data_IF_732942993309
#
_entry.id   IF_732942993309
#
_cell.length_a   1.000
_cell.length_b   1.000
_cell.length_c   1.000
_cell.angle_alpha   90.00
_cell.angle_beta   90.00
_cell.angle_gamma   90.00
#
_symmetry.space_group_name_H-M   'P 1'
#
loop_
_entity.id
_entity.type
_entity.pdbx_description
1 polymer ?
#
# COMPACT_ATOMS: atom_id res chain seq x y z
N UNK A 1 -17.34 29.36 -4.50
CA UNK A 1 -16.07 29.35 -3.20
C UNK A 1 -15.24 27.80 -3.35
N UNK A 2 -16.24 26.77 -2.74
CA UNK A 2 -15.01 25.74 -3.24
C UNK A 2 -15.04 25.08 -4.58
N UNK A 3 -16.27 25.62 -5.33
CA UNK A 3 -16.09 25.09 -7.16
C UNK A 3 -15.34 25.93 -7.72
N UNK A 4 -15.64 27.39 -7.10
CA UNK A 4 -14.43 28.62 -7.82
C UNK A 4 -12.68 27.99 -7.47
N UNK A 5 -12.52 27.85 -6.17
CA UNK A 5 -11.41 26.78 -5.68
C UNK A 5 -10.65 26.09 -6.87
N UNK A 6 -11.71 24.27 -7.03
CA UNK A 6 -11.69 23.72 -7.94
C UNK A 6 -10.97 23.80 -9.65
N UNK A 7 -12.24 24.66 -9.60
CA UNK A 7 -12.35 25.62 -10.85
C UNK A 7 -10.71 25.87 -11.38
N UNK A 8 -10.25 27.15 -10.31
CA UNK A 8 -8.79 27.39 -10.18
C UNK A 8 -7.90 26.59 -10.07
N UNK A 9 -7.95 25.05 -9.25
CA UNK A 9 -6.88 24.31 -9.34
C UNK A 9 -6.48 23.37 -10.13
N UNK A 10 -7.86 23.11 -11.38
CA UNK A 10 -8.08 22.88 -12.45
C UNK A 10 -7.39 23.66 -13.85
N UNK A 11 -8.06 24.93 -13.71
CA UNK A 11 -7.25 25.51 -14.29
C UNK A 11 -5.69 25.51 -14.20
N UNK A 12 -5.05 26.14 -12.94
CA UNK A 12 -3.52 25.93 -12.68
C UNK A 12 -2.83 24.25 -13.48
N UNK A 13 -3.48 23.26 -12.75
CA UNK A 13 -2.80 22.46 -13.43
C UNK A 13 -2.69 21.93 -15.23
N UNK A 14 -3.95 21.94 -15.87
CA UNK A 14 -4.43 22.21 -16.97
C UNK A 14 -3.14 23.23 -17.47
N UNK A 15 -3.03 24.39 -17.23
CA UNK A 15 -2.36 25.20 -17.99
C UNK A 15 -0.56 25.00 -17.43
N UNK A 16 -0.24 24.23 -16.53
CA UNK A 16 0.97 23.35 -16.14
C UNK A 16 1.26 22.01 -16.94
N UNK A 17 0.60 21.41 -17.74
CA UNK A 17 -0.18 20.26 -18.49
C UNK A 17 0.71 20.75 -19.77
N UNK A 18 -0.54 22.28 -19.95
CA UNK A 18 -0.13 22.45 -21.64
C UNK A 18 1.36 23.47 -21.71
N UNK A 19 1.93 23.63 -20.73
CA UNK A 19 3.45 24.30 -20.83
C UNK A 19 3.86 23.13 -21.17
N UNK A 20 4.19 22.07 -20.40
CA UNK A 20 5.28 20.97 -20.81
C UNK A 20 4.70 20.26 -22.16
N UNK A 21 4.06 20.50 -22.78
CA UNK A 21 3.25 20.38 -24.15
C UNK A 21 4.24 20.85 -25.55
N UNK A 22 4.53 22.22 -25.08
CA UNK A 22 4.43 23.28 -25.75
C UNK A 22 6.05 23.23 -25.91
N UNK A 23 6.93 22.93 -25.26
CA UNK A 23 8.02 22.90 -24.70
C UNK A 23 9.08 21.82 -25.72
N UNK A 24 8.15 21.48 -26.99
CA UNK A 24 9.23 20.87 -28.01
C UNK A 24 9.71 19.62 -27.68
N UNK A 25 9.18 18.71 -26.43
CA UNK A 25 10.32 17.64 -26.35
C UNK A 25 9.88 16.05 -27.04
N UNK A 26 9.18 16.35 -27.90
CA UNK A 26 8.56 14.87 -28.43
C UNK A 26 9.15 14.18 -29.45
N UNK A 27 10.55 14.60 -30.09
CA UNK A 27 11.57 14.15 -30.96
C UNK A 27 12.61 12.80 -29.96
N UNK A 28 12.86 13.72 -28.69
CA UNK A 28 13.80 13.09 -27.78
C UNK A 28 13.26 11.06 -26.85
N UNK A 29 11.83 11.09 -27.03
CA UNK A 29 11.04 9.86 -26.55
C UNK A 29 11.34 9.02 -27.44
N UNK A 30 10.73 9.59 -29.00
CA UNK A 30 10.73 8.23 -29.95
C UNK A 30 11.92 7.70 -30.61
N UNK A 31 13.23 8.50 -30.23
CA UNK A 31 14.35 8.05 -30.65
C UNK A 31 14.88 7.34 -29.23
N UNK A 32 14.29 7.36 -28.13
CA UNK A 32 14.80 6.38 -26.85
C UNK A 32 14.09 5.36 -26.93
N UNK A 33 13.17 4.67 -27.60
CA UNK A 33 12.10 3.46 -28.05
C UNK A 33 13.08 2.67 -28.96
N UNK A 34 13.65 3.70 -29.97
CA UNK A 34 14.14 2.51 -31.07
C UNK A 34 15.40 2.24 -30.83
N UNK A 35 15.96 2.59 -29.73
CA UNK A 35 17.60 1.96 -29.60
C UNK A 35 17.28 1.00 -28.26
N UNK A 36 16.21 0.10 -28.78
CA UNK A 36 15.64 -0.42 -27.22
C UNK A 36 16.16 -2.29 -28.30
N UNK A 37 15.87 -2.55 -29.61
CA UNK A 37 16.04 -3.61 -30.35
C UNK A 37 17.31 -3.97 -30.97
N UNK A 38 18.29 -3.91 -30.19
CA UNK A 38 19.61 -4.55 -30.54
C UNK A 38 19.68 -5.90 -29.49
N UNK A 39 19.14 -7.48 -30.33
CA UNK A 39 19.76 -7.85 -29.54
C UNK A 39 20.53 -8.18 -29.06
N UNK A 40 20.97 -8.73 -27.35
CA UNK A 40 22.16 -8.99 -26.54
C UNK A 40 22.38 -10.36 -26.82
N UNK A 41 23.59 -10.32 -27.47
CA UNK A 41 24.19 -12.01 -26.93
C UNK A 41 24.12 -12.30 -25.59
N UNK A 42 24.04 -13.43 -25.61
CA UNK A 42 23.48 -13.64 -23.96
C UNK A 42 25.01 -13.36 -23.17
N UNK A 43 24.94 -12.12 -22.96
CA UNK A 43 25.79 -11.84 -21.36
C UNK A 43 25.56 -12.49 -20.21
N UNK A 44 26.26 -13.29 -20.01
CA UNK A 44 26.44 -13.52 -18.52
C UNK A 44 26.33 -12.15 -17.79
N UNK A 45 25.41 -12.46 -16.28
CA UNK A 45 25.34 -11.47 -15.51
C UNK A 45 26.70 -11.42 -14.60
N UNK A 46 27.36 -10.42 -14.57
CA UNK A 46 28.18 -10.41 -13.98
C UNK A 46 27.81 -9.73 -12.48
N UNK A 47 28.15 -10.38 -11.57
CA UNK A 47 27.31 -9.43 -9.98
C UNK A 47 28.92 -8.56 -9.79
N UNK A 48 29.17 -7.39 -9.87
CA UNK A 48 30.08 -6.28 -9.48
C UNK A 48 30.17 -5.60 -8.40
N UNK A 49 31.02 -5.96 -7.26
CA UNK A 49 31.45 -5.67 -6.05
C UNK A 49 32.35 -4.25 -6.33
N UNK A 50 32.18 -3.08 -5.34
CA UNK A 50 33.39 -2.18 -5.48
C UNK A 50 33.90 -2.01 -3.97
N UNK A 51 35.11 -2.44 -3.85
CA UNK A 51 35.29 -2.76 -2.35
C UNK A 51 36.95 -1.83 -1.96
N UNK A 52 36.13 -1.04 -0.84
CA UNK A 52 37.66 -0.33 0.00
C UNK A 52 38.91 -1.02 0.17
N UNK A 53 38.49 -2.40 0.63
CA UNK A 53 39.90 -2.98 0.78
C UNK A 53 39.76 -4.29 0.51
N UNK A 54 40.04 -4.47 -1.74
CA UNK A 54 39.75 -6.15 -1.86
C UNK A 54 40.08 -6.97 -1.92
N UNK A 55 41.51 -6.62 -1.17
CA UNK A 55 42.19 -7.80 -0.71
C UNK A 55 41.97 -8.49 0.75
N UNK A 56 41.18 -7.78 1.68
CA UNK A 56 40.29 -7.78 2.67
C UNK A 56 39.06 -8.97 2.31
N UNK A 57 38.49 -8.63 1.06
CA UNK A 57 37.35 -9.08 0.91
C UNK A 57 37.53 -10.35 -0.41
N UNK A 58 38.37 -10.32 -0.50
CA UNK A 58 38.95 -11.45 -2.23
C UNK A 58 39.41 -12.67 -0.83
N UNK A 59 40.22 -12.02 0.04
CA UNK A 59 40.21 -13.44 0.86
C UNK A 59 39.22 -13.80 1.81
N UNK A 60 38.33 -13.09 2.37
CA UNK A 60 36.94 -13.36 2.62
C UNK A 60 36.13 -14.03 2.09
N UNK A 61 36.07 -13.68 0.83
CA UNK A 61 35.16 -14.77 -0.15
C UNK A 61 35.65 -16.47 -0.39
N UNK A 62 37.04 -15.93 -0.68
CA UNK A 62 37.59 -17.41 -1.00
C UNK A 62 38.02 -18.44 -0.02
N UNK A 63 37.96 -17.64 1.30
CA UNK A 63 38.44 -18.41 2.33
C UNK A 63 37.33 -18.80 3.71
N UNK A 64 36.51 -17.76 3.38
CA UNK A 64 35.72 -17.86 4.45
C UNK A 64 34.20 -18.91 3.38
N UNK A 65 33.82 -18.03 2.38
CA UNK A 65 33.06 -18.25 1.65
C UNK A 65 32.89 -19.37 1.03
N UNK A 66 34.10 -19.85 0.58
CA UNK A 66 34.40 -20.91 -0.09
C UNK A 66 34.31 -20.87 -1.63
N UNK A 67 34.15 -19.60 -1.79
CA UNK A 67 34.27 -19.31 -3.61
C UNK A 67 35.71 -19.75 -4.37
N UNK A 68 34.81 -20.37 -5.93
CA UNK A 68 36.01 -20.73 -6.75
C UNK A 68 37.15 -19.33 -7.42
N UNK A 69 37.70 -19.47 -7.02
CA UNK A 69 38.43 -18.21 -8.16
C UNK A 69 38.79 -18.22 -9.52
N UNK A 70 38.17 -17.43 -9.93
CA UNK A 70 37.83 -17.89 -11.75
C UNK A 70 39.14 -17.10 -12.47
N UNK A 71 39.32 -16.00 -11.67
CA UNK A 71 40.11 -14.58 -11.86
C UNK A 71 41.24 -13.72 -11.22
N UNK A 72 42.40 -13.38 -10.84
CA UNK A 72 42.90 -12.25 -9.90
C UNK A 72 44.35 -11.24 -10.52
N UNK A 73 43.50 -10.51 -10.48
CA UNK A 73 44.81 -9.72 -11.44
C UNK A 73 44.77 -8.50 -10.22
N UNK A 74 45.63 -7.55 -10.63
CA UNK A 74 46.13 -6.06 -9.98
C UNK A 74 44.77 -5.21 -9.31
N UNK A 75 43.57 -5.40 -10.34
CA UNK A 75 42.77 -4.52 -9.73
C UNK A 75 41.74 -4.89 -9.84
N UNK A 76 41.54 -6.28 -9.64
CA UNK A 76 40.22 -7.21 -9.62
C UNK A 76 40.66 -8.62 -9.46
N UNK A 77 39.54 -9.09 -8.49
CA UNK A 77 39.32 -10.74 -8.68
C UNK A 77 37.79 -11.42 -9.02
N UNK A 78 37.88 -12.17 -9.74
CA UNK A 78 36.49 -13.16 -10.50
C UNK A 78 36.23 -14.20 -9.42
N UNK A 79 35.45 -14.19 -8.85
CA UNK A 79 34.78 -15.74 -8.29
C UNK A 79 33.77 -16.31 -9.42
N UNK A 80 33.71 -17.79 -9.16
CA UNK A 80 32.61 -18.26 -9.84
C UNK A 80 31.41 -18.89 -8.42
N UNK A 81 30.22 -18.01 -9.48
CA UNK A 81 29.02 -18.37 -8.66
C UNK A 81 27.96 -19.40 -9.20
N UNK A 82 28.63 -20.32 -10.50
CA UNK A 82 27.73 -21.44 -10.94
C UNK A 82 27.45 -20.68 -13.08
N UNK A 83 26.11 -20.05 -12.53
CA UNK A 83 25.96 -19.51 -13.62
C UNK A 83 26.63 -17.56 -13.74
N UNK A 84 26.80 -17.34 -13.03
CA UNK A 84 27.43 -15.54 -13.01
C UNK A 84 28.57 -15.63 -12.27
N UNK A 85 29.24 -14.82 -12.62
CA UNK A 85 30.42 -14.37 -11.87
C UNK A 85 30.20 -12.84 -10.69
N UNK A 86 30.96 -13.31 -9.47
CA UNK A 86 30.96 -12.31 -9.03
C UNK A 86 32.59 -11.60 -9.09
N UNK A 87 32.45 -10.22 -9.18
CA UNK A 87 33.48 -9.33 -9.41
C UNK A 87 33.99 -8.63 -8.52
N UNK A 88 35.55 -8.55 -8.47
CA UNK A 88 35.45 -7.65 -7.33
C UNK A 88 36.45 -6.62 -7.37
N UNK A 89 36.33 -5.58 -7.55
CA UNK A 89 36.64 -4.28 -7.62
C UNK A 89 37.24 -3.47 -7.05
N UNK A 90 38.76 -3.31 -6.72
CA UNK A 90 39.54 -2.43 -5.96
C UNK A 90 38.95 -0.72 -6.51
N UNK A 91 39.09 0.27 -5.48
CA UNK A 91 38.94 1.87 -5.23
C UNK A 91 37.83 2.05 -5.72
N UNK A 92 36.86 2.00 -5.32
CA UNK A 92 35.21 2.24 -5.30
C UNK A 92 34.97 2.86 -3.96
N UNK A 93 34.19 4.44 -3.76
CA UNK A 93 33.33 4.39 -2.46
C UNK A 93 32.56 3.28 -2.10
N UNK A 94 31.85 2.78 -1.17
CA UNK A 94 30.98 2.18 -1.22
C UNK A 94 29.75 2.58 -1.57
N UNK A 95 28.96 2.59 -2.21
CA UNK A 95 27.88 3.27 -1.98
C UNK A 95 26.80 2.77 -1.03
N UNK A 96 26.43 3.12 0.01
CA UNK A 96 26.33 2.62 1.59
C UNK A 96 24.72 2.43 1.33
N UNK A 97 24.64 1.97 0.13
CA UNK A 97 22.80 1.33 -0.23
C UNK A 97 23.12 0.41 -2.22
N UNK A 98 24.23 -0.02 -1.82
CA UNK A 98 24.01 -1.00 -2.65
C UNK A 98 23.14 -2.59 -1.86
N UNK A 99 21.80 -2.60 -2.43
CA UNK A 99 20.83 -3.64 -2.14
C UNK A 99 21.77 -4.92 -2.27
N UNK A 100 22.92 -5.05 -3.08
CA UNK A 100 23.10 -6.69 -3.34
C UNK A 100 23.55 -7.24 -2.58
N UNK A 101 22.38 -8.55 -2.09
CA UNK A 101 22.49 -9.18 -1.84
C UNK A 101 23.23 -10.60 -2.28
N UNK A 102 24.58 -11.19 -2.04
CA UNK A 102 24.77 -12.22 -2.57
C UNK A 102 24.19 -13.20 -2.00
N UNK A 103 23.78 -14.36 -2.46
CA UNK A 103 23.31 -15.50 -2.31
C UNK A 103 23.74 -16.37 -2.63
N UNK A 104 24.80 -17.09 -2.11
CA UNK A 104 25.55 -18.82 -2.80
C UNK A 104 24.72 -19.80 -1.27
N UNK A 105 24.71 -20.64 -2.94
CA UNK A 105 24.02 -21.93 -2.46
C UNK A 105 25.22 -23.24 -2.12
N UNK A 106 24.91 -24.14 -0.94
CA UNK A 106 25.97 -25.07 -0.32
C UNK A 106 25.00 -26.22 -0.62
N UNK A 107 25.49 -27.60 -0.60
CA UNK A 107 24.66 -28.56 0.23
C UNK A 107 25.30 -28.96 1.49
N UNK A 108 25.94 -28.03 2.21
CA UNK A 108 26.49 -28.41 3.47
C UNK A 108 26.60 -27.07 4.37
N UNK A 109 25.26 -26.38 4.86
CA UNK A 109 24.95 -25.07 5.78
C UNK A 109 25.59 -25.65 6.98
N UNK A 110 25.46 -26.70 7.75
CA UNK A 110 26.57 -26.94 9.25
C UNK A 110 28.17 -26.66 9.03
N UNK A 111 28.56 -27.30 7.95
CA UNK A 111 29.91 -26.89 7.33
C UNK A 111 30.40 -25.34 7.41
N UNK A 112 29.50 -24.70 6.46
CA UNK A 112 29.28 -23.34 6.32
C UNK A 112 29.39 -22.46 7.55
N UNK A 113 28.37 -22.54 8.34
CA UNK A 113 28.03 -22.07 9.40
C UNK A 113 29.35 -22.11 10.60
N UNK A 114 29.89 -23.59 10.59
CA UNK A 114 31.23 -23.81 11.53
C UNK A 114 32.21 -23.30 11.31
N UNK A 115 32.71 -23.15 9.93
CA UNK A 115 33.31 -21.69 9.01
C UNK A 115 33.66 -20.59 9.38
N UNK A 116 32.21 -19.64 9.05
CA UNK A 116 31.92 -18.29 9.27
C UNK A 116 32.03 -18.12 11.06
N UNK A 117 31.88 -19.02 11.80
CA UNK A 117 31.95 -18.97 13.52
C UNK A 117 33.16 -19.07 13.48
N UNK A 118 34.09 -19.87 13.16
CA UNK A 118 35.80 -20.01 13.59
C UNK A 118 36.58 -18.79 12.82
N UNK A 119 36.05 -17.31 11.81
CA UNK A 119 36.18 -16.91 11.16
C UNK A 119 35.98 -15.75 11.87
N UNK A 120 34.30 -15.43 13.09
CA UNK A 120 33.77 -14.79 14.05
C UNK A 120 33.42 -13.78 13.64
N UNK A 121 32.54 -14.63 12.21
CA UNK A 121 31.18 -13.50 11.77
C UNK A 121 30.22 -13.94 12.07
N UNK A 122 29.72 -12.43 12.87
CA UNK A 122 28.29 -12.75 13.10
C UNK A 122 27.44 -13.15 12.03
N UNK A 123 26.50 -14.34 12.63
CA UNK A 123 25.75 -15.01 11.64
C UNK A 123 24.07 -15.54 12.06
N UNK A 124 23.07 -14.95 11.24
CA UNK A 124 21.71 -15.25 11.58
C UNK A 124 21.13 -16.12 11.01
N UNK A 125 21.08 -17.08 11.77
CA UNK A 125 20.26 -18.09 11.19
C UNK A 125 19.02 -18.44 10.44
N UNK A 126 18.36 -18.53 9.61
CA UNK A 126 16.72 -18.63 8.92
C UNK A 126 16.40 -20.50 8.89
N UNK A 127 15.45 -20.44 9.31
CA UNK A 127 14.98 -21.93 9.68
C UNK A 127 13.43 -22.31 8.98
N UNK A 128 13.31 -23.38 8.37
CA UNK A 128 11.71 -23.81 8.04
C UNK A 128 11.11 -24.08 9.13
N UNK A 129 9.72 -23.74 8.77
CA UNK A 129 8.62 -24.32 9.98
C UNK A 129 9.18 -25.24 10.54
N UNK A 130 9.48 -26.24 9.87
CA UNK A 130 9.60 -28.12 10.48
C UNK A 130 11.45 -27.31 11.67
N UNK A 131 11.79 -26.47 11.35
CA UNK A 131 13.24 -25.91 12.64
C UNK A 131 14.35 -26.24 11.66
N UNK A 132 14.40 -26.86 10.21
CA UNK A 132 15.28 -27.12 9.96
C UNK A 132 16.07 -25.95 9.19
N UNK A 133 17.57 -25.71 9.39
CA UNK A 133 18.71 -24.67 8.51
C UNK A 133 18.37 -24.51 7.29
N UNK A 134 17.89 -23.59 7.02
CA UNK A 134 17.62 -23.17 5.46
C UNK A 134 18.70 -21.82 4.77
N UNK A 135 18.94 -21.29 5.89
CA UNK A 135 20.01 -20.07 5.32
C UNK A 135 20.72 -19.76 6.40
N UNK A 136 21.82 -19.05 5.67
CA UNK A 136 22.51 -18.14 7.53
C UNK A 136 23.02 -16.49 6.40
N UNK A 137 22.67 -15.83 6.89
CA UNK A 137 22.71 -14.61 6.72
C UNK A 137 24.00 -13.59 7.47
N UNK A 138 24.58 -12.93 7.01
CA UNK A 138 25.73 -12.31 7.58
C UNK A 138 26.23 -11.07 6.85
N UNK A 139 27.28 -10.31 7.51
CA UNK A 139 27.80 -9.24 6.70
C UNK A 139 29.17 -9.37 6.52
N UNK A 140 29.73 -9.63 5.05
CA UNK A 140 31.13 -9.08 4.48
C UNK A 140 32.10 -8.45 5.49
N UNK A 141 33.14 -7.86 5.47
CA UNK A 141 34.04 -7.00 5.85
C UNK A 141 34.05 -5.65 5.35
N UNK A 142 33.01 -5.83 4.47
CA UNK A 142 32.57 -4.14 4.47
C UNK A 142 31.18 -3.75 4.68
N UNK A 143 30.86 -4.77 5.11
CA UNK A 143 29.59 -4.01 5.79
C UNK A 143 28.48 -4.98 5.13
N UNK A 144 28.76 -5.72 3.31
CA UNK A 144 27.72 -5.96 2.43
C UNK A 144 26.92 -7.38 3.03
N UNK A 145 25.46 -7.62 2.46
CA UNK A 145 24.73 -8.66 3.53
C UNK A 145 25.03 -9.55 2.46
N UNK A 146 25.17 -10.81 2.82
CA UNK A 146 25.84 -12.23 1.93
C UNK A 146 24.84 -12.75 2.69
N UNK A 147 24.33 -14.32 1.76
CA UNK A 147 23.32 -14.86 2.42
C UNK A 147 24.19 -16.52 2.02
N UNK A 148 23.78 -17.40 2.90
CA UNK A 148 24.41 -19.07 1.83
C UNK A 148 22.90 -20.11 2.37
N UNK A 149 22.32 -20.22 1.38
CA UNK A 149 21.33 -21.06 1.24
C UNK A 149 21.48 -22.44 0.99
N UNK A 150 20.83 -23.81 1.34
CA UNK A 150 20.60 -24.37 0.95
C UNK A 150 20.15 -25.25 -0.44
N UNK A 151 20.86 -26.14 -0.73
CA UNK A 151 20.93 -25.96 -2.81
C UNK A 151 19.26 -26.72 -2.92
N UNK A 152 19.08 -27.83 -1.41
CA UNK A 152 17.06 -28.08 -1.92
C UNK A 152 16.25 -26.89 -1.50
N UNK A 153 16.63 -25.82 -0.96
CA UNK A 153 15.56 -25.05 -0.54
C UNK A 153 15.06 -23.87 -1.37
N UNK A 154 13.65 -23.96 -1.58
CA UNK A 154 12.49 -23.79 -2.37
C UNK A 154 13.06 -21.93 -3.06
N UNK A 155 13.13 -22.27 -4.55
CA UNK A 155 13.35 -20.72 -5.21
C UNK A 155 12.45 -19.76 -4.66
N UNK A 156 11.13 -20.00 -3.94
CA UNK A 156 10.57 -19.12 -3.52
C UNK A 156 11.34 -18.31 -2.52
N UNK A 157 11.85 -19.06 -1.56
CA UNK A 157 12.92 -18.59 -0.31
C UNK A 157 14.06 -17.59 -1.04
N UNK A 158 14.47 -18.21 -1.95
CA UNK A 158 15.69 -18.01 -2.59
C UNK A 158 15.57 -16.35 -2.76
N UNK A 159 14.29 -16.03 -3.58
CA UNK A 159 13.66 -15.00 -4.07
C UNK A 159 13.61 -14.12 -2.56
N UNK A 160 12.75 -13.81 -1.38
CA UNK A 160 12.64 -13.32 -0.11
C UNK A 160 13.87 -13.31 -0.06
N UNK A 161 14.57 -14.14 0.67
CA UNK A 161 16.00 -13.89 0.94
C UNK A 161 17.08 -12.67 0.13
N UNK A 162 16.61 -12.85 -0.74
CA UNK A 162 17.58 -11.69 -2.18
C UNK A 162 17.05 -10.84 -1.85
N UNK A 163 15.32 -10.08 -2.40
CA UNK A 163 14.62 -8.95 -2.25
C UNK A 163 15.08 -8.25 -1.48
N UNK A 164 15.66 -8.67 -0.38
CA UNK A 164 15.59 -7.72 1.30
C UNK A 164 13.61 -7.97 1.86
N UNK A 165 13.60 -9.04 1.06
CA UNK A 165 12.04 -9.24 2.46
C UNK A 165 13.28 -9.99 3.23
N UNK A 166 13.17 -9.90 4.38
CA UNK A 166 14.30 -10.21 5.27
C UNK A 166 13.19 -11.56 5.46
N UNK A 167 13.88 -12.75 5.30
CA UNK A 167 13.67 -13.83 6.07
C UNK A 167 14.14 -13.93 7.53
N UNK A 168 14.43 -13.13 7.82
CA UNK A 168 14.76 -13.16 9.51
C UNK A 168 13.41 -11.66 9.75
N UNK A 169 12.90 -10.74 9.01
CA UNK A 169 11.61 -9.22 9.03
C UNK A 169 10.17 -10.77 9.80
N UNK A 170 10.30 -11.63 8.82
CA UNK A 170 9.08 -13.02 9.52
C UNK A 170 9.82 -13.55 10.81
N UNK A 171 10.97 -13.69 11.14
CA UNK A 171 11.49 -13.47 12.60
C UNK A 171 11.64 -12.22 13.34
N UNK A 172 11.88 -10.90 12.72
CA UNK A 172 12.09 -9.83 13.27
C UNK A 172 11.52 -8.20 12.83
N UNK A 173 10.34 -8.91 12.63
CA UNK A 173 9.18 -7.47 13.01
C UNK A 173 9.61 -7.00 14.35
N UNK A 174 10.49 -7.48 15.13
CA UNK A 174 10.73 -6.72 16.39
C UNK A 174 12.38 -5.67 16.07
N UNK A 175 13.19 -5.21 14.84
CA UNK A 175 14.03 -4.15 14.81
C UNK A 175 13.38 -2.97 13.85
N UNK A 176 12.54 -3.12 13.19
CA UNK A 176 12.05 -1.64 13.12
C UNK A 176 12.84 -0.95 11.52
N UNK A 177 13.31 -1.87 10.61
CA UNK A 177 12.93 -1.36 8.81
C UNK A 177 11.99 -1.65 8.28
N UNK A 178 10.49 -0.91 8.31
CA UNK A 178 10.18 -1.04 7.11
C UNK A 178 9.95 0.33 6.30
N UNK A 179 10.51 0.56 6.57
CA UNK A 179 11.06 1.70 5.19
C UNK A 179 10.77 2.05 3.92
N UNK A 180 10.73 0.88 3.07
CA UNK A 180 10.80 1.02 2.05
C UNK A 180 9.05 0.60 1.18
N UNK A 181 8.38 0.25 1.75
CA UNK A 181 7.06 -0.26 0.79
C UNK A 181 6.09 0.91 0.76
N UNK A 182 6.57 1.62 0.94
CA UNK A 182 5.36 3.15 1.39
C UNK A 182 5.32 3.46 -0.03
N UNK A 183 6.45 3.92 -0.76
CA UNK A 183 6.56 4.04 -2.47
C UNK A 183 5.88 3.75 -3.35
N UNK A 184 6.03 1.88 -3.36
CA UNK A 184 4.91 1.31 -3.97
C UNK A 184 3.82 1.08 -3.81
N UNK A 185 3.51 1.26 -2.80
CA UNK A 185 1.72 1.54 -2.32
C UNK A 185 0.99 2.16 -2.94
N UNK A 186 2.04 3.85 -2.36
CA UNK A 186 1.71 5.02 -2.97
C UNK A 186 1.57 4.96 -4.53
N UNK A 187 2.23 4.64 -5.26
CA UNK A 187 2.53 4.25 -6.76
C UNK A 187 1.50 3.39 -7.21
N UNK A 188 0.71 2.66 -6.57
CA UNK A 188 -0.24 1.66 -7.25
C UNK A 188 -1.44 2.44 -6.61
N UNK A 189 -1.67 2.61 -5.60
CA UNK A 189 -3.05 3.72 -5.33
C UNK A 189 -3.27 4.84 -6.39
N UNK A 190 -1.77 5.53 -6.82
CA UNK A 190 -2.35 7.08 -7.56
C UNK A 190 -2.35 6.70 -8.79
N UNK A 191 -1.63 5.18 -9.38
CA UNK A 191 -1.54 4.57 -10.86
C UNK A 191 -3.42 3.92 -10.61
N UNK A 192 -4.13 3.43 -9.96
CA UNK A 192 -5.25 3.50 -10.24
C UNK A 192 -6.55 4.43 -9.95
N UNK A 193 -6.20 5.65 -9.16
CA UNK A 193 -6.87 6.99 -9.32
C UNK A 193 -6.21 7.42 -10.07
N UNK A 194 -5.00 7.60 -10.62
CA UNK A 194 -4.85 8.20 -12.12
C UNK A 194 -5.86 7.81 -13.55
N UNK A 195 -6.29 6.62 -13.69
CA UNK A 195 -6.99 6.36 -14.39
C UNK A 195 -8.05 6.97 -14.02
N UNK A 196 -8.66 6.73 -13.08
CA UNK A 196 -10.10 7.25 -12.44
C UNK A 196 -10.19 9.39 -13.30
N UNK A 197 -9.21 9.81 -12.92
CA UNK A 197 -8.87 10.92 -12.99
C UNK A 197 -8.97 11.18 -14.84
N UNK A 198 -8.11 10.50 -15.57
CA UNK A 198 -8.72 10.60 -16.53
C UNK A 198 -9.63 10.42 -17.22
N UNK A 199 -10.72 9.49 -16.24
CA UNK A 199 -11.99 9.62 -17.04
C UNK A 199 -12.81 11.01 -16.34
N UNK A 200 -12.54 11.31 -15.35
CA UNK A 200 -13.45 12.09 -14.92
C UNK A 200 -13.22 13.73 -15.28
N UNK A 201 -11.75 13.94 -15.05
CA UNK A 201 -11.81 15.18 -15.29
C UNK A 201 -11.96 15.59 -17.01
N UNK A 202 -11.89 14.86 -18.22
CA UNK A 202 -12.26 15.04 -19.98
C UNK A 202 -13.67 14.82 -19.63
N UNK A 203 -14.66 14.35 -18.56
CA UNK A 203 -15.76 14.20 -19.20
C UNK A 203 -16.75 15.17 -18.42
N UNK A 204 -16.07 15.72 -17.26
CA UNK A 204 -16.73 16.72 -16.54
C UNK A 204 -16.02 18.47 -16.97
N UNK A 205 -15.50 18.19 -18.48
CA UNK A 205 -15.29 19.08 -18.99
C UNK A 205 -15.91 19.28 -20.53
N UNK A 206 -17.19 18.57 -20.38
CA UNK A 206 -17.87 17.80 -21.55
C UNK A 206 -17.47 17.52 -22.55
N UNK A 207 -16.45 16.47 -22.48
CA UNK A 207 -15.60 15.44 -23.35
C UNK A 207 -16.65 14.15 -23.57
N UNK A 208 -17.30 14.35 -24.51
CA UNK A 208 -18.23 13.27 -24.76
C UNK A 208 -17.37 12.13 -25.69
N UNK A 209 -16.37 11.87 -26.26
CA UNK A 209 -15.76 11.31 -26.81
C UNK A 209 -15.08 9.92 -26.61
N UNK A 210 -15.72 8.75 -26.56
CA UNK A 210 -14.59 7.43 -26.23
C UNK A 210 -13.39 7.49 -26.33
N UNK A 211 -12.99 8.16 -27.28
CA UNK A 211 -11.40 8.09 -27.72
C UNK A 211 -11.24 8.94 -27.00
N UNK A 212 -11.38 10.28 -27.00
CA UNK A 212 -10.17 11.28 -25.91
C UNK A 212 -10.21 10.83 -24.40
N UNK A 213 -11.49 10.40 -23.67
CA UNK A 213 -11.58 9.58 -22.43
C UNK A 213 -10.81 8.13 -22.36
N UNK A 214 -10.93 7.28 -23.27
CA UNK A 214 -9.54 5.76 -22.93
C UNK A 214 -8.10 6.71 -23.22
N UNK A 215 -7.52 7.98 -24.06
CA UNK A 215 -6.45 7.79 -24.51
C UNK A 215 -5.89 8.39 -23.29
N UNK A 216 -7.06 9.56 -22.66
CA UNK A 216 -6.64 10.38 -21.17
C UNK A 216 -6.32 9.23 -19.94
N UNK A 217 -7.36 8.18 -19.72
CA UNK A 217 -7.01 7.16 -18.86
C UNK A 217 -5.89 6.35 -18.97
N UNK A 218 -5.75 6.34 -20.63
CA UNK A 218 -4.36 5.29 -20.65
C UNK A 218 -2.74 6.09 -20.14
N UNK A 219 -3.17 7.68 -20.61
CA UNK A 219 -1.91 8.17 -19.97
C UNK A 219 -1.82 8.52 -18.46
N UNK A 220 -3.08 8.80 -18.11
CA UNK A 220 -2.86 9.21 -16.48
C UNK A 220 -2.70 8.39 -15.36
N UNK A 221 -3.41 7.16 -15.59
CA UNK A 221 -2.88 5.76 -14.59
C UNK A 221 -1.24 5.42 -14.43
N UNK A 222 -0.46 5.54 -15.75
CA UNK A 222 0.91 5.37 -16.05
C UNK A 222 1.42 6.47 -15.08
N UNK A 223 0.86 7.99 -15.34
CA UNK A 223 2.08 8.80 -15.45
C UNK A 223 1.69 9.37 -13.80
N UNK A 224 0.64 9.16 -12.69
CA UNK A 224 0.57 9.56 -11.78
C UNK A 224 1.30 7.83 -11.06
N UNK A 225 1.25 7.08 -11.45
CA UNK A 225 1.86 5.99 -10.66
C UNK A 225 3.49 6.59 -10.69
N UNK A 226 4.08 6.65 -11.64
CA UNK A 226 5.47 7.23 -12.33
C UNK A 226 5.63 8.63 -11.24
N UNK A 227 4.96 9.30 -11.62
CA UNK A 227 4.77 10.78 -10.43
C UNK A 227 4.93 10.42 -9.34
N UNK A 228 3.81 9.59 -8.14
CA UNK A 228 3.90 9.29 -7.08
C UNK A 228 5.21 8.10 -6.74
N UNK A 229 5.54 7.68 -7.39
CA UNK A 229 7.02 6.49 -7.20
C UNK A 229 8.34 7.73 -7.55
N UNK A 230 8.33 8.83 -7.93
CA UNK A 230 9.30 9.50 -7.90
C UNK A 230 8.99 10.16 -6.73
N UNK A 231 8.12 11.22 -6.27
CA UNK A 231 7.61 11.63 -5.16
C UNK A 231 8.09 11.18 -3.82
N UNK A 232 7.96 9.62 -3.71
CA UNK A 232 8.08 9.11 -2.99
C UNK A 232 9.67 8.70 -2.19
N UNK A 233 10.38 8.50 -3.62
CA UNK A 233 11.73 9.02 -3.55
C UNK A 233 12.77 9.65 -3.17
N UNK A 234 11.91 11.35 -3.28
CA UNK A 234 12.37 12.06 -3.19
C UNK A 234 12.41 12.25 -1.94
N UNK A 235 11.21 12.02 -1.19
CA UNK A 235 10.52 12.12 0.17
C UNK A 235 11.05 11.10 1.33
N UNK A 236 11.61 10.07 0.94
CA UNK A 236 11.60 9.01 1.48
C UNK A 236 9.97 8.23 2.20
N UNK A 237 9.11 8.51 1.53
CA UNK A 237 8.07 8.39 2.34
C UNK A 237 7.92 6.55 2.67
N UNK A 238 7.44 7.04 3.81
CA UNK A 238 7.27 5.41 4.90
C UNK A 238 5.97 4.93 4.35
N UNK A 239 5.91 3.72 5.03
CA UNK A 239 4.15 3.10 4.75
C UNK A 239 3.15 4.31 5.57
N UNK A 240 3.39 4.45 6.63
CA UNK A 240 2.25 5.07 7.36
C UNK A 240 1.92 6.51 6.99
N UNK A 241 3.09 7.07 6.33
CA UNK A 241 3.09 8.41 5.41
C UNK A 241 2.57 8.29 3.93
N UNK A 242 2.31 7.29 3.83
CA UNK A 242 2.09 6.60 2.12
C UNK A 242 0.26 6.70 2.45
N UNK A 243 0.39 5.96 3.34
CA UNK A 243 -1.20 5.36 3.83
C UNK A 243 -2.48 6.86 4.76
N UNK A 244 -1.41 7.53 5.29
CA UNK A 244 -2.74 8.77 5.36
C UNK A 244 -2.37 9.73 4.16
N UNK A 245 -1.65 9.69 3.08
CA UNK A 245 -1.93 10.08 1.58
C UNK A 245 -2.95 9.61 1.40
N UNK A 246 -2.99 8.39 1.38
CA UNK A 246 -4.25 7.50 0.47
C UNK A 246 -5.37 7.93 1.14
N UNK A 247 -5.67 7.93 2.17
CA UNK A 247 -6.67 7.82 3.09
C UNK A 247 -6.92 9.82 2.63
N UNK A 248 -5.89 10.40 3.14
CA UNK A 248 -6.66 12.06 3.13
C UNK A 248 -7.26 12.08 1.30
N UNK A 249 -6.83 11.70 0.65
CA UNK A 249 -7.56 11.47 -1.44
C UNK A 249 -8.79 10.84 -0.71
N UNK A 250 -8.66 9.49 -0.26
CA UNK A 250 -9.85 8.68 -0.46
C UNK A 250 -11.12 9.26 0.47
N UNK A 251 -10.63 9.62 1.51
CA UNK A 251 -11.69 10.76 2.55
C UNK A 251 -12.31 11.61 1.66
N UNK A 252 -11.91 13.00 1.56
CA UNK A 252 -11.51 13.97 0.77
C UNK A 252 -12.59 14.00 -0.54
N UNK A 253 -11.80 12.75 -1.38
CA UNK A 253 -13.01 12.38 -2.82
C UNK A 253 -14.74 11.82 -1.84
N UNK A 254 -14.57 11.32 -0.81
CA UNK A 254 -15.71 10.80 -0.30
C UNK A 254 -16.72 11.74 0.13
N UNK A 255 -16.15 12.55 0.79
CA UNK A 255 -16.81 13.81 1.62
C UNK A 255 -17.10 14.68 0.17
N UNK A 256 -16.37 14.73 -0.99
CA UNK A 256 -16.67 15.79 -1.89
C UNK A 256 -18.36 15.19 -2.73
N UNK A 257 -17.43 14.00 -3.04
CA UNK A 257 -19.06 13.36 -4.17
C UNK A 257 -20.26 13.14 -3.12
N UNK A 258 -20.06 12.86 -1.58
CA UNK A 258 -21.20 13.08 -0.96
C UNK A 258 -21.76 14.10 -0.61
N UNK A 259 -21.22 15.24 -0.64
CA UNK A 259 -21.63 16.54 -0.27
C UNK A 259 -22.17 16.93 -1.58
N UNK A 260 -21.54 17.01 -2.98
CA UNK A 260 -21.82 17.40 -4.35
C UNK A 260 -23.23 16.12 -4.30
N UNK A 261 -23.82 15.44 -4.10
CA UNK A 261 -24.97 14.41 -4.31
C UNK A 261 -25.84 14.90 -3.27
N UNK A 262 -25.92 15.47 -2.28
CA UNK A 262 -26.53 16.52 -1.33
C UNK A 262 -27.19 17.43 -1.85
N UNK A 263 -26.20 18.73 -2.32
CA UNK A 263 -26.70 19.65 -3.26
C UNK A 263 -27.26 19.13 -5.02
N UNK A 264 -28.04 17.98 -5.09
CA UNK A 264 -28.35 17.76 -6.24
C UNK A 264 -27.10 18.84 -7.55
N UNK A 265 -25.98 18.54 -7.40
CA UNK A 265 -25.27 18.67 -8.31
C UNK A 265 -25.26 18.07 -9.72
N UNK A 266 -25.19 18.83 -11.05
CA UNK A 266 -25.17 17.42 -12.33
C UNK A 266 -23.78 16.09 -12.50
N UNK A 267 -24.14 15.81 -12.59
CA UNK A 267 -23.02 14.39 -12.56
C UNK A 267 -21.86 14.80 -12.82
N UNK A 268 -21.54 15.66 -13.96
CA UNK A 268 -19.81 16.00 -14.35
C UNK A 268 -19.48 17.27 -13.05
N UNK A 269 -20.39 18.19 -12.07
CA UNK A 269 -20.16 18.70 -11.45
C UNK A 269 -19.53 18.03 -10.00
N UNK A 270 -20.44 16.39 -9.88
CA UNK A 270 -20.21 15.34 -9.12
C UNK A 270 -18.85 14.68 -9.20
N UNK A 271 -18.51 14.95 -10.51
CA UNK A 271 -17.30 14.13 -10.83
C UNK A 271 -16.07 14.90 -10.91
N UNK A 272 -16.19 16.26 -11.20
CA UNK A 272 -15.15 17.32 -10.83
C UNK A 272 -15.05 17.54 -9.59
N UNK A 273 -16.20 17.48 -8.78
CA UNK A 273 -16.28 17.53 -7.32
C UNK A 273 -15.57 16.87 -6.63
N UNK A 274 -15.18 15.27 -6.49
CA UNK A 274 -15.07 14.12 -6.11
C UNK A 274 -12.86 14.54 -6.60
N UNK A 275 -13.11 14.50 -7.86
CA UNK A 275 -11.99 15.00 -8.22
C UNK A 275 -10.85 16.05 -7.55
N UNK A 276 -11.61 17.33 -7.30
CA UNK A 276 -10.88 18.00 -6.71
C UNK A 276 -10.88 17.97 -4.93
N UNK A 277 -11.99 17.21 -4.58
CA UNK A 277 -11.73 16.50 -3.42
C UNK A 277 -10.79 15.62 -3.01
N UNK A 278 -10.20 14.26 -3.94
CA UNK A 278 -9.24 13.85 -3.74
C UNK A 278 -7.64 14.27 -3.44
N UNK A 279 -7.72 15.77 -4.85
CA UNK A 279 -6.30 16.50 -4.98
C UNK A 279 -6.33 16.93 -3.64
N UNK A 280 -6.95 17.78 -3.13
CA UNK A 280 -7.04 18.23 -2.06
C UNK A 280 -6.79 17.80 -0.80
N UNK A 281 -7.45 16.61 -0.62
CA UNK A 281 -7.00 15.47 0.43
C UNK A 281 -5.50 15.22 0.33
N UNK A 282 -5.33 14.87 -0.63
CA UNK A 282 -3.56 13.96 -0.69
C UNK A 282 -2.65 15.32 -0.76
N UNK A 283 -2.99 16.57 -0.90
CA UNK A 283 -1.90 17.60 -0.32
C UNK A 283 -2.14 18.05 0.95
N UNK A 284 -3.33 18.24 1.67
CA UNK A 284 -3.82 18.17 2.83
C UNK A 284 -2.71 17.26 3.35
N UNK A 285 -2.75 16.18 3.76
CA UNK A 285 -2.37 14.85 4.34
C UNK A 285 -0.82 15.11 4.06
N UNK A 286 -0.40 15.87 3.26
CA UNK A 286 1.17 15.36 2.67
C UNK A 286 1.63 16.84 3.38
N UNK A 287 1.09 18.05 3.71
CA UNK A 287 0.71 18.81 4.60
C UNK A 287 1.02 18.81 5.93
N UNK A 288 0.36 18.19 6.40
CA UNK A 288 0.17 17.65 7.53
C UNK A 288 1.22 16.44 7.82
N UNK A 289 1.85 15.18 7.24
CA UNK A 289 2.78 14.87 7.21
C UNK A 289 4.13 15.47 7.20
N UNK A 290 4.08 16.09 7.04
CA UNK A 290 5.68 16.72 6.82
C UNK A 290 6.27 16.67 7.75
N UNK A 291 7.17 15.90 8.02
CA UNK A 291 8.58 16.41 8.78
C UNK A 291 7.81 15.77 10.15
N UNK A 292 7.01 14.61 10.21
CA UNK A 292 6.08 13.82 11.33
C UNK A 292 6.58 12.53 10.78
N UNK A 293 6.66 11.73 11.82
CA UNK A 293 6.62 10.16 11.54
C UNK A 293 5.51 9.62 12.32
N UNK A 294 4.49 9.30 10.72
CA UNK A 294 3.20 8.40 11.31
C UNK A 294 2.99 7.18 11.39
N UNK A 295 3.09 6.61 12.24
CA UNK A 295 2.31 4.96 12.33
C UNK A 295 1.90 4.55 11.10
N UNK A 296 1.80 3.12 10.35
CA UNK A 296 0.67 2.74 10.33
C UNK A 296 -0.64 2.57 10.56
N UNK A 297 -0.41 1.92 12.27
CA UNK A 297 -1.53 2.05 12.91
C UNK A 297 -1.85 3.59 12.96
N UNK A 298 -1.59 4.42 13.59
CA UNK A 298 -2.49 5.51 13.64
C UNK A 298 -3.03 5.99 12.17
N UNK A 299 -2.52 5.29 11.01
CA UNK A 299 -3.60 6.32 9.41
C UNK A 299 -4.38 5.09 9.66
N UNK A 300 -4.22 3.86 10.15
CA UNK A 300 -5.59 2.61 9.84
C UNK A 300 -6.18 3.56 11.01
N UNK A 301 -6.17 3.71 12.53
CA UNK A 301 -6.77 4.39 12.96
C UNK A 301 -7.51 5.57 13.09
N UNK A 302 -7.00 6.27 11.92
CA UNK A 302 -7.98 7.73 11.43
C UNK A 302 -8.56 7.15 10.55
N UNK A 303 -8.96 6.16 9.50
CA UNK A 303 -9.63 5.63 8.42
C UNK A 303 -10.49 4.82 9.19
N UNK A 304 -10.37 3.47 9.77
CA UNK A 304 -11.39 2.79 10.51
C UNK A 304 -12.46 3.90 11.25
N UNK A 305 -11.49 4.65 12.04
CA UNK A 305 -12.57 5.96 12.71
C UNK A 305 -13.64 6.39 11.76
N UNK A 306 -13.06 6.98 10.81
CA UNK A 306 -14.00 7.53 9.61
C UNK A 306 -15.05 6.59 8.74
N UNK A 307 -14.82 5.52 8.70
CA UNK A 307 -15.58 4.52 7.58
C UNK A 307 -16.35 3.50 8.94
N UNK A 308 -15.84 3.78 10.32
CA UNK A 308 -16.97 3.31 11.06
C UNK A 308 -17.99 4.35 11.73
N UNK A 309 -17.10 5.80 11.97
CA UNK A 309 -17.87 6.78 11.67
C UNK A 309 -19.72 6.96 9.95
N UNK A 310 -18.50 6.82 9.17
CA UNK A 310 -19.83 6.58 8.29
C UNK A 310 -20.74 5.51 8.35
N UNK A 311 -20.65 4.65 8.75
CA UNK A 311 -21.55 3.71 9.06
C UNK A 311 -22.73 3.73 10.41
N UNK A 312 -22.29 4.23 11.22
CA UNK A 312 -23.04 4.66 12.42
C UNK A 312 -23.66 6.07 12.07
N UNK A 313 -23.33 6.53 11.06
CA UNK A 313 -24.15 7.76 10.57
C UNK A 313 -25.60 7.03 9.68
N UNK A 314 -25.15 6.14 9.13
CA UNK A 314 -26.35 5.01 8.02
C UNK A 314 -27.04 4.96 9.10
N UNK A 315 -26.91 3.61 9.84
CA UNK A 315 -27.79 3.68 10.57
C UNK A 315 -28.08 4.48 11.88
N UNK A 316 -27.64 5.46 12.10
CA UNK A 316 -28.66 6.31 12.75
C UNK A 316 -29.65 6.81 12.08
N UNK A 317 -29.35 7.36 10.93
CA UNK A 317 -30.31 7.98 10.13
C UNK A 317 -31.30 7.10 9.36
N UNK A 318 -31.23 5.83 9.37
CA UNK A 318 -31.89 4.51 9.04
C UNK A 318 -33.28 4.05 10.19
N UNK A 319 -32.27 4.51 11.90
CA UNK A 319 -33.30 4.49 13.10
C UNK A 319 -33.98 5.59 13.09
N UNK A 320 -33.88 6.23 12.84
CA UNK A 320 -34.54 7.70 12.44
C UNK A 320 -35.38 8.19 11.56
N UNK A 321 -35.37 7.47 10.60
CA UNK A 321 -36.21 7.50 9.38
C UNK A 321 -37.49 6.06 9.51
N UNK A 322 -37.27 5.36 10.55
CA UNK A 322 -38.26 4.54 10.74
C UNK A 322 -39.93 5.05 10.73
N UNK A 323 -40.20 6.08 11.24
CA UNK A 323 -41.14 6.90 11.62
C UNK A 323 -40.94 8.15 10.55
N UNK A 324 -40.47 8.68 9.54
CA UNK A 324 -40.59 9.51 8.61
C UNK A 324 -40.14 8.53 7.67
N UNK A 325 -40.46 9.92 6.33
CA UNK A 325 -39.81 9.65 4.73
C UNK A 325 -38.88 10.60 4.41
N UNK A 326 -37.41 9.90 5.36
CA UNK A 326 -35.96 10.45 5.24
C UNK A 326 -35.58 10.02 3.49
N UNK A 327 -35.34 11.59 2.85
CA UNK A 327 -34.77 11.18 1.56
C UNK A 327 -33.25 11.03 1.73
N UNK A 328 -33.01 10.21 0.51
CA UNK A 328 -31.53 9.83 0.08
C UNK A 328 -30.75 10.72 1.08
N UNK A 329 -30.59 12.25 0.32
CA UNK A 329 -29.59 12.70 0.83
C UNK A 329 -29.42 13.17 2.41
N UNK A 330 -30.68 13.15 3.06
CA UNK A 330 -30.61 13.46 4.88
C UNK A 330 -29.56 11.90 4.96
N UNK A 331 -29.88 10.88 4.78
CA UNK A 331 -29.44 9.76 5.05
C UNK A 331 -27.78 9.73 4.80
N UNK A 332 -27.18 10.23 3.44
CA UNK A 332 -25.85 10.09 2.55
C UNK A 332 -25.72 11.36 3.59
N UNK A 333 -26.13 12.74 3.82
CA UNK A 333 -25.34 13.84 4.94
C UNK A 333 -24.91 13.40 6.20
N UNK A 334 -25.80 12.39 6.72
CA UNK A 334 -25.49 11.82 8.18
C UNK A 334 -24.45 10.96 7.94
N UNK A 335 -24.03 10.76 7.15
CA UNK A 335 -22.86 9.60 6.94
C UNK A 335 -21.51 10.68 6.66
N UNK A 336 -21.91 11.76 5.82
CA UNK A 336 -20.52 12.36 5.86
C UNK A 336 -20.50 13.21 7.02
N UNK A 337 -21.18 13.36 7.63
CA UNK A 337 -20.97 14.37 9.16
C UNK A 337 -20.43 13.39 10.26
N UNK A 338 -20.78 12.39 10.27
CA UNK A 338 -20.56 11.07 11.14
C UNK A 338 -19.21 10.76 10.57
N UNK A 339 -18.86 10.27 9.82
CA UNK A 339 -17.36 10.30 9.10
C UNK A 339 -16.57 11.08 8.71
N UNK A 340 -16.81 12.69 8.97
CA UNK A 340 -15.90 13.34 10.02
C UNK A 340 -15.57 13.28 11.29
N UNK A 341 -16.83 13.33 11.81
CA UNK A 341 -16.63 13.71 13.56
C UNK A 341 -15.37 12.00 13.63
N UNK A 342 -16.01 10.98 13.30
CA UNK A 342 -15.41 9.79 13.13
C UNK A 342 -13.74 9.47 12.92
N UNK A 343 -13.80 10.19 11.72
CA UNK A 343 -11.99 11.06 11.63
C UNK A 343 -11.08 11.59 12.45
N UNK A 344 -12.00 12.69 13.02
CA UNK A 344 -11.18 13.51 13.77
C UNK A 344 -10.81 12.77 15.24
N UNK A 345 -12.68 11.80 15.68
CA UNK A 345 -12.21 11.41 16.75
C UNK A 345 -11.29 10.31 16.88
N UNK A 346 -10.89 9.82 15.95
CA UNK A 346 -9.69 8.69 15.26
C UNK A 346 -8.61 9.55 15.43
N UNK A 347 -8.29 10.81 14.57
CA UNK A 347 -6.77 11.49 14.54
C UNK A 347 -6.80 11.93 16.24
N UNK A 348 -7.51 11.86 16.97
CA UNK A 348 -7.24 12.52 18.25
C UNK A 348 -6.57 11.42 19.21
N UNK A 349 -7.59 10.18 18.97
CA UNK A 349 -7.17 9.24 19.33
C UNK A 349 -5.24 8.84 19.19
N UNK A 350 -5.49 8.68 17.90
CA UNK A 350 -4.18 8.35 16.99
C UNK A 350 -2.85 9.61 17.69
N UNK A 351 -3.15 10.62 18.26
CA UNK A 351 -2.16 11.39 19.21
C UNK A 351 -1.92 10.48 20.73
N UNK A 352 -2.98 10.17 21.07
CA UNK A 352 -2.90 9.48 22.57
C UNK A 352 -2.40 8.23 22.56
N UNK A 353 -2.96 7.47 21.54
CA UNK A 353 -2.61 6.10 21.60
C UNK A 353 -1.66 5.66 20.60
N UNK A 354 -0.65 4.81 20.57
CA UNK A 354 -0.25 4.00 19.83
C UNK A 354 -0.60 2.44 19.57
N UNK A 355 -1.68 2.75 18.64
CA UNK A 355 -2.26 1.16 18.41
C UNK A 355 -1.64 0.76 17.33
N UNK A 356 -1.12 -0.81 17.44
CA UNK A 356 -0.56 -1.44 16.02
C UNK A 356 -1.19 -1.83 14.67
N UNK A 357 -0.81 -1.82 13.98
CA UNK A 357 -1.93 -1.98 12.55
C UNK A 357 -2.63 -3.35 12.97
N UNK A 358 -1.96 -4.64 13.21
CA UNK A 358 -2.51 -6.21 13.69
C UNK A 358 -3.73 -5.96 14.77
N UNK A 359 -3.31 -5.50 15.46
CA UNK A 359 -4.46 -4.83 16.43
C UNK A 359 -5.53 -4.15 16.02
N UNK A 360 -5.71 -3.27 15.28
CA UNK A 360 -6.96 -2.33 14.99
C UNK A 360 -7.04 -3.47 13.26
N UNK A 361 -6.59 -4.18 13.13
CA UNK A 361 -7.22 -5.18 12.03
C UNK A 361 -8.51 -6.01 12.53
N UNK A 362 -8.09 -6.67 13.98
CA UNK A 362 -8.68 -7.29 14.33
C UNK A 362 -9.81 -6.70 15.37
N UNK A 363 -10.15 -5.35 15.53
CA UNK A 363 -11.02 -4.68 15.98
C UNK A 363 -11.82 -4.32 15.29
N UNK A 364 -11.50 -3.84 13.61
CA UNK A 364 -12.27 -3.65 12.38
C UNK A 364 -13.19 -4.96 12.11
N UNK A 365 -12.16 -6.30 12.17
CA UNK A 365 -12.83 -7.68 11.85
C UNK A 365 -13.72 -7.97 13.02
N UNK A 366 -13.88 -7.82 14.31
CA UNK A 366 -15.24 -7.82 15.33
C UNK A 366 -16.14 -6.84 14.94
N UNK A 367 -15.58 -5.74 14.53
CA UNK A 367 -16.87 -4.85 14.18
C UNK A 367 -17.86 -5.34 13.40
N UNK A 368 -16.66 -5.73 12.05
CA UNK A 368 -17.63 -6.39 10.52
C UNK A 368 -18.58 -7.74 10.98
N UNK A 369 -17.75 -8.77 11.43
CA UNK A 369 -17.90 -10.15 12.47
C UNK A 369 -19.39 -9.44 13.03
N UNK A 370 -19.42 -8.68 13.79
CA UNK A 370 -20.55 -8.33 14.81
C UNK A 370 -21.80 -8.00 13.67
N UNK A 371 -21.71 -6.84 13.32
CA UNK A 371 -22.70 -6.17 12.05
C UNK A 371 -23.14 -7.58 11.12
N UNK A 372 -22.61 -8.54 10.56
CA UNK A 372 -22.49 -9.61 9.82
C UNK A 372 -23.56 -10.56 10.84
N UNK A 373 -23.00 -10.66 12.04
CA UNK A 373 -23.92 -11.20 13.08
C UNK A 373 -25.38 -10.78 13.15
N UNK A 374 -25.43 -9.49 13.31
CA UNK A 374 -26.47 -9.19 13.66
C UNK A 374 -27.46 -8.99 12.31
N UNK A 375 -27.07 -8.92 10.96
CA UNK A 375 -27.97 -9.29 9.76
C UNK A 375 -28.23 -10.75 9.67
N UNK A 376 -27.33 -11.27 10.28
CA UNK A 376 -27.91 -12.78 10.36
C UNK A 376 -28.94 -12.97 11.36
N UNK A 377 -29.00 -12.64 12.52
CA UNK A 377 -29.72 -12.64 13.37
C UNK A 377 -31.46 -11.94 13.35
N UNK A 378 -31.49 -10.63 12.69
CA UNK A 378 -32.52 -10.38 12.06
C UNK A 378 -33.34 -10.98 11.11
N UNK A 379 -32.57 -11.50 10.25
CA UNK A 379 -33.08 -13.11 9.36
C UNK A 379 -33.87 -14.13 9.96
N UNK A 380 -32.92 -14.31 11.04
CA UNK A 380 -34.08 -15.46 11.53
C UNK A 380 -34.90 -14.83 12.62
N UNK A 381 -34.81 -13.84 13.10
CA UNK A 381 -36.07 -13.66 14.25
C UNK A 381 -37.08 -12.82 13.38
N UNK A 382 -36.83 -12.19 12.00
CA UNK A 382 -37.94 -11.87 10.90
C UNK A 382 -38.67 -10.65 11.38
N UNK A 383 -37.36 -9.59 11.96
CA UNK A 383 -37.86 -8.74 13.13
C UNK A 383 -38.83 -7.75 11.83
N UNK A 384 -40.29 -7.31 11.74
CA UNK A 384 -40.98 -6.96 11.06
C UNK A 384 -41.14 -5.08 11.53
N UNK A 385 -39.53 -4.69 11.82
CA UNK A 385 -39.56 -3.30 11.93
C UNK A 385 -38.19 -2.61 11.75
N UNK A 386 -38.72 -1.53 10.62
CA UNK A 386 -37.20 -1.24 10.16
C UNK A 386 -36.38 -0.56 11.17
N UNK A 387 -36.93 0.11 12.26
CA UNK A 387 -35.96 0.51 13.28
C UNK A 387 -34.71 -0.61 13.09
N UNK A 388 -35.23 -1.70 13.86
CA UNK A 388 -34.80 -2.54 14.15
C UNK A 388 -33.91 -3.43 13.42
N UNK A 389 -34.59 -3.80 12.11
CA UNK A 389 -33.51 -4.45 11.16
C UNK A 389 -32.20 -3.10 10.54
N UNK A 390 -31.76 -2.28 11.10
CA UNK A 390 -30.96 -1.57 11.80
C UNK A 390 -30.15 -1.31 12.89
N UNK A 391 -31.08 -0.98 13.75
CA UNK A 391 -30.67 -0.96 15.21
C UNK A 391 -29.28 -2.85 15.95
N UNK A 392 -30.04 -3.94 14.68
CA UNK A 392 -29.96 -4.82 15.41
C UNK A 392 -28.52 -4.74 15.26
N UNK A 393 -27.86 -4.98 13.80
CA UNK A 393 -26.55 -4.93 13.51
C UNK A 393 -26.01 -4.06 13.70
N UNK A 394 -26.22 -2.53 13.98
CA UNK A 394 -25.34 -1.46 14.58
C UNK A 394 -24.97 -1.87 16.18
N UNK A 395 -26.15 -1.98 16.90
CA UNK A 395 -25.55 -2.15 18.32
C UNK A 395 -24.73 -3.84 18.11
N UNK A 396 -24.41 -4.37 17.19
CA UNK A 396 -24.07 -6.32 17.19
C UNK A 396 -22.29 -5.53 17.12
N UNK A 397 -22.49 -4.51 15.87
CA UNK A 397 -21.19 -4.03 15.30
C UNK A 397 -20.14 -2.95 16.22
N UNK A 398 -21.42 -2.62 17.09
CA UNK A 398 -20.50 -1.79 18.36
C UNK A 398 -20.11 -2.89 19.38
N UNK A 399 -20.99 -3.35 20.36
CA UNK A 399 -20.76 -4.66 21.11
C UNK A 399 -19.25 -5.24 20.54
N UNK A 400 -19.24 -5.77 19.41
CA UNK A 400 -17.81 -6.49 18.82
C UNK A 400 -16.29 -5.50 18.56
N UNK A 401 -17.17 -4.55 18.05
CA UNK A 401 -15.71 -3.60 18.44
C UNK A 401 -15.05 -3.58 19.74
N UNK A 402 -16.53 -3.01 20.67
CA UNK A 402 -15.79 -3.11 21.85
C UNK A 402 -15.12 -4.56 22.93
N UNK A 403 -15.88 -5.50 22.06
CA UNK A 403 -15.59 -6.70 23.04
C UNK A 403 -13.83 -6.72 22.37
N UNK A 404 -13.72 -6.53 21.06
CA UNK A 404 -12.36 -6.98 20.68
C UNK A 404 -11.41 -6.23 20.55
N UNK A 405 -11.65 -5.11 20.94
CA UNK A 405 -11.11 -3.66 21.73
C UNK A 405 -10.23 -4.28 23.14
N UNK A 406 -11.20 -4.51 24.22
CA UNK A 406 -10.92 -4.79 25.35
C UNK A 406 -10.38 -6.29 24.88
N UNK A 407 -10.37 -7.52 24.55
CA UNK A 407 -9.80 -8.92 24.17
C UNK A 407 -8.35 -8.60 24.14
N UNK A 408 -8.13 -7.56 22.62
CA UNK A 408 -6.86 -7.25 22.39
C UNK A 408 -6.11 -6.62 23.14
N UNK A 409 -6.15 -5.97 23.91
CA UNK A 409 -5.89 -5.28 25.20
C UNK A 409 -5.62 -5.77 26.45
N UNK A 410 -6.04 -7.06 26.45
CA UNK A 410 -5.58 -7.60 28.05
C UNK A 410 -4.62 -8.46 27.40
N UNK A 411 -4.49 -8.70 26.07
CA UNK A 411 -3.22 -9.58 25.61
C UNK A 411 -1.78 -9.42 25.22
N UNK A 412 -1.56 -7.96 25.26
CA UNK A 412 -0.60 -7.24 24.71
C UNK A 412 0.61 -7.71 25.65
N UNK A 413 1.53 -8.55 25.50
CA UNK A 413 2.66 -8.80 26.45
C UNK A 413 3.46 -7.15 26.55
N UNK A 414 3.57 -7.28 27.30
CA UNK A 414 4.81 -6.13 27.45
C UNK A 414 5.80 -5.57 26.56
N UNK A 415 5.78 -4.19 26.31
CA UNK A 415 6.04 -3.35 24.81
C UNK A 415 7.68 -4.28 24.14
N UNK A 416 8.14 -4.67 24.83
CA UNK A 416 9.22 -6.46 24.37
C UNK A 416 8.94 -7.64 24.08
N UNK A 417 7.67 -7.96 23.70
CA UNK A 417 7.15 -9.18 23.21
C UNK A 417 6.10 -9.49 22.31
N UNK A 418 6.36 -9.02 20.98
CA UNK A 418 5.27 -8.84 20.07
C UNK A 418 5.57 -9.67 18.65
N UNK A 419 6.31 -10.97 19.14
CA UNK A 419 6.24 -12.05 18.38
C UNK A 419 4.90 -12.77 17.68
N UNK A 420 4.33 -13.25 16.91
CA UNK A 420 3.10 -13.86 16.59
C UNK A 420 2.08 -13.43 15.99
N UNK A 421 2.38 -12.48 14.77
CA UNK A 421 0.98 -13.25 14.12
C UNK A 421 0.66 -12.79 12.71
N UNK A 422 1.64 -13.33 11.54
CA UNK A 422 1.23 -12.26 10.30
C UNK A 422 0.06 -12.45 9.76
N UNK A 423 -1.15 -11.93 10.17
CA UNK A 423 -1.78 -11.30 8.91
C UNK A 423 -1.66 -10.24 8.14
N UNK A 424 -1.06 -10.37 6.62
CA UNK A 424 -1.06 -9.61 5.79
C UNK A 424 -1.86 -9.98 4.83
N UNK A 425 -3.49 -8.86 4.97
CA UNK A 425 -4.61 -9.10 4.18
C UNK A 425 -4.47 -8.04 3.68
N UNK A 426 -4.93 -8.19 2.06
CA UNK A 426 -5.32 -6.91 1.11
C UNK A 426 -6.58 -6.23 1.65
N UNK A 427 -6.17 -5.47 2.39
CA UNK A 427 -7.26 -4.50 3.09
C UNK A 427 -7.54 -2.79 2.28
N UNK A 428 -7.39 -3.28 0.93
CA UNK A 428 -8.01 -2.24 -0.08
C UNK A 428 -9.62 -2.85 -0.15
N UNK A 429 -10.36 -3.03 0.86
CA UNK A 429 -11.78 -3.38 0.77
C UNK A 429 -12.31 -1.67 0.31
N UNK A 430 -12.46 -1.42 -0.85
CA UNK A 430 -12.84 -0.58 -1.48
C UNK A 430 -14.83 -0.89 -0.74
N UNK A 431 -14.91 -0.20 0.02
CA UNK A 431 -16.67 0.03 0.44
C UNK A 431 -16.92 0.86 -0.98
N UNK A 432 -17.59 -0.26 -1.49
CA UNK A 432 -18.43 -0.12 -2.89
C UNK A 432 -19.25 1.12 -2.37
N UNK A 433 -19.15 2.50 -2.88
CA UNK A 433 -20.10 3.21 -2.59
C UNK A 433 -21.74 2.93 -3.45
N UNK A 434 -22.70 2.98 -2.51
CA UNK A 434 -24.20 2.40 -3.31
C UNK A 434 -24.07 2.99 -4.55
N UNK A 435 -23.76 1.88 -5.47
CA UNK A 435 -24.47 2.12 -6.72
C UNK A 435 -25.93 3.05 -6.27
N UNK A 436 -25.61 4.29 -6.57
CA UNK A 436 -26.92 4.88 -7.04
C UNK A 436 -27.70 4.78 -8.24
N UNK A 437 -28.25 3.93 -8.46
CA UNK A 437 -28.63 3.34 -9.30
C UNK A 437 -30.14 4.32 -9.58
N UNK A 438 -30.02 5.20 -10.08
CA UNK A 438 -31.58 6.04 -10.79
C UNK A 438 -32.64 5.07 -10.47
N UNK A 439 -33.85 5.27 -9.28
CA UNK A 439 -34.79 4.53 -9.56
C UNK A 439 -35.37 4.52 -10.51
N UNK A 440 -35.12 3.14 -11.34
CA UNK A 440 -36.39 2.70 -11.80
C UNK A 440 -37.12 2.21 -11.86
N UNK A 441 -38.16 2.67 -10.73
CA UNK A 441 -39.92 2.06 -10.77
C UNK A 441 -40.49 2.05 -11.57
N UNK A 442 -40.48 1.29 -12.40
CA UNK A 442 -41.17 0.98 -13.71
C UNK A 442 -41.08 -0.73 -14.32
N UNK A 443 -39.99 -1.24 -14.32
CA UNK A 443 -39.80 -1.95 -15.23
C UNK A 443 -40.63 -3.68 -14.59
N UNK A 444 -41.12 -3.97 -13.71
CA UNK A 444 -41.65 -5.00 -12.66
C UNK A 444 -42.94 -5.16 -13.22
N UNK A 445 -43.65 -4.44 -13.87
CA UNK A 445 -45.21 -4.21 -13.45
C UNK A 445 -45.36 -4.61 -15.13
N UNK A 446 -44.68 -4.46 -16.24
CA UNK A 446 -45.00 -4.98 -18.07
C UNK A 446 -44.24 -6.40 -17.92
N UNK A 447 -43.03 -6.62 -17.45
CA UNK A 447 -43.05 -8.67 -18.18
C UNK A 447 -43.75 -9.54 -17.50
N UNK A 448 -44.38 -9.19 -16.68
CA UNK A 448 -46.11 -9.96 -16.04
C UNK A 448 -47.20 -9.82 -16.75
N UNK A 449 -47.27 -9.05 -17.64
CA UNK A 449 -48.50 -8.92 -18.40
C UNK A 449 -48.20 -9.13 -20.34
N UNK A 450 -47.32 -9.74 -20.43
CA UNK A 450 -46.94 -10.28 -21.42
C UNK A 450 -46.80 -11.98 -21.49
N UNK A 451 -47.43 -12.55 -19.99
CA UNK A 451 -46.97 -13.89 -20.37
C UNK A 451 -48.58 -14.56 -19.59
N UNK A 452 -49.60 -13.90 -19.36
CA UNK A 452 -50.80 -14.27 -18.47
C UNK A 452 -51.88 -13.76 -18.73
#
# INVERSE_FOLDING_TARGET
MILDTARQLVSAVARGVASMATSGTTGAVTCALASLLVLPCSARADLVLRAKNPTALTRFYREVVGLELRAEDSTLTAFDLGSETLVVLGGGQTDAQSNLRLLVRTHDLDSARATLLRADVSVDEARDPEGRLIALLFDDPEGNPVGILRQDAPPTWALDVASGHDVLSSLDASSGRTVHSGKTEFAIWSGLHGVGLGFAVPYSLGSDSPTAIGLTMMASGPAAAVAAYQYGKRTALTRGTARALEFGGDFAMWQAFGWAGVGDLESEDVLLSGTGGLLTGVAAAALLTRGREVSPGQAGLFFSAANWGAWFGLVGARIADANRYVDGDETLGAMLVTSAVGATAGGLTALRVDMPESRLAWINLGGILGTAFGFGLDLVLQVDDDAAVWAIPGATGVGALAFTTWFTGRNEPAPNSGQLLGAEGPESFAFLAPSITPSRTGWRAEFLRARF
#
